data_IF_484293001163
#
_entry.id   IF_484293001163
#
_cell.length_a   1.000
_cell.length_b   1.000
_cell.length_c   1.000
_cell.angle_alpha   90.00
_cell.angle_beta   90.00
_cell.angle_gamma   90.00
#
_symmetry.space_group_name_H-M   'P 1'
#
loop_
_entity.id
_entity.type
_entity.pdbx_description
1 polymer ?
#
# COMPACT_ATOMS: atom_id res chain seq x y z
N UNK A 1 -13.39 -23.56 16.71
CA UNK A 1 -12.44 -21.78 16.52
C UNK A 1 -13.22 -21.54 14.60
N UNK A 2 -12.37 -22.38 13.93
CA UNK A 2 -12.63 -21.93 12.33
C UNK A 2 -14.02 -21.96 12.03
N UNK A 3 -15.12 -22.64 12.07
CA UNK A 3 -16.26 -22.88 11.76
C UNK A 3 -17.45 -21.76 12.79
N UNK A 4 -17.04 -20.97 13.61
CA UNK A 4 -17.57 -19.95 14.46
C UNK A 4 -17.16 -18.74 13.33
N UNK A 5 -16.24 -18.72 13.06
CA UNK A 5 -15.41 -17.28 12.42
C UNK A 5 -16.03 -17.34 10.84
N UNK A 6 -16.40 -18.26 10.30
CA UNK A 6 -16.72 -18.31 8.84
C UNK A 6 -18.71 -17.99 8.96
N UNK A 7 -19.19 -18.70 10.23
CA UNK A 7 -20.50 -18.44 10.55
C UNK A 7 -21.00 -16.97 10.68
N UNK A 8 -20.00 -16.08 11.69
CA UNK A 8 -19.72 -14.62 12.18
C UNK A 8 -19.84 -13.74 10.95
N UNK A 9 -18.78 -14.14 9.79
CA UNK A 9 -18.84 -13.94 8.96
C UNK A 9 -19.60 -13.53 7.83
N UNK A 10 -20.36 -15.08 7.70
CA UNK A 10 -21.32 -15.04 6.39
C UNK A 10 -22.86 -14.38 7.01
N UNK A 11 -22.96 -14.07 8.89
CA UNK A 11 -24.13 -13.66 9.34
C UNK A 11 -24.19 -11.92 9.10
N UNK A 12 -23.11 -11.71 8.92
CA UNK A 12 -22.50 -9.74 9.28
C UNK A 12 -22.63 -9.78 7.11
N UNK A 13 -22.49 -10.52 6.48
CA UNK A 13 -22.68 -10.16 5.10
C UNK A 13 -23.95 -9.85 4.82
N UNK A 14 -24.74 -10.64 5.45
CA UNK A 14 -26.46 -11.12 4.46
C UNK A 14 -27.75 -10.04 5.31
N UNK A 15 -26.98 -9.26 6.28
CA UNK A 15 -27.74 -8.16 7.19
C UNK A 15 -27.01 -6.75 6.53
N UNK A 16 -27.38 -5.41 6.01
CA UNK A 16 -26.90 -4.07 5.58
C UNK A 16 -26.42 -3.49 6.65
N UNK A 17 -26.09 -4.34 7.76
CA UNK A 17 -24.76 -4.46 8.72
C UNK A 17 -24.03 -4.50 8.57
N UNK A 18 -22.96 -4.47 6.86
CA UNK A 18 -21.85 -4.83 6.78
C UNK A 18 -20.92 -3.70 7.36
N UNK A 19 -20.96 -2.70 7.16
CA UNK A 19 -19.88 -1.64 8.02
C UNK A 19 -19.71 -2.15 9.17
N UNK A 20 -20.79 -2.16 10.13
CA UNK A 20 -20.22 -2.85 11.82
C UNK A 20 -19.64 -3.72 11.40
N UNK A 21 -19.80 -4.69 11.07
CA UNK A 21 -19.29 -6.23 10.85
C UNK A 21 -18.07 -6.37 10.45
N UNK A 22 -17.89 -5.51 9.58
CA UNK A 22 -16.29 -4.79 8.80
C UNK A 22 -15.20 -4.58 9.26
N UNK A 23 -16.17 -3.20 10.56
CA UNK A 23 -15.63 -2.59 11.29
C UNK A 23 -15.30 -4.04 12.49
N UNK A 24 -16.25 -4.67 13.02
CA UNK A 24 -15.37 -5.55 14.13
C UNK A 24 -14.83 -7.05 13.56
N UNK A 25 -14.77 -7.52 12.60
CA UNK A 25 -13.86 -8.06 11.82
C UNK A 25 -12.85 -7.96 11.72
N UNK A 26 -12.16 -6.52 11.21
CA UNK A 26 -11.18 -5.73 11.19
C UNK A 26 -10.17 -5.86 12.24
N UNK A 27 -11.04 -5.07 13.31
CA UNK A 27 -11.04 -4.79 14.43
C UNK A 27 -10.22 -5.90 15.87
N UNK A 28 -10.93 -6.90 15.32
CA UNK A 28 -11.21 -8.21 16.55
C UNK A 28 -10.73 -9.61 16.34
N UNK A 29 -10.86 -9.69 14.90
CA UNK A 29 -10.79 -11.32 14.10
C UNK A 29 -9.79 -11.00 13.15
N UNK A 30 -9.37 -10.38 12.27
CA UNK A 30 -8.35 -10.04 11.20
C UNK A 30 -7.42 -10.96 11.70
N UNK A 31 -6.58 -9.98 12.91
CA UNK A 31 -5.26 -10.54 13.76
C UNK A 31 -3.92 -9.87 12.97
N UNK A 32 -2.95 -9.80 13.08
CA UNK A 32 -2.11 -9.11 12.17
C UNK A 32 -1.51 -10.08 11.08
N UNK A 33 -2.00 -9.80 9.76
CA UNK A 33 -1.89 -10.48 8.46
C UNK A 33 -2.36 -9.70 7.76
N UNK A 34 -1.88 -9.94 6.14
CA UNK A 34 -2.54 -8.94 5.32
C UNK A 34 -4.12 -9.08 5.02
N UNK A 35 -4.70 -8.72 4.37
CA UNK A 35 -6.06 -8.47 4.17
C UNK A 35 -6.15 -9.05 2.47
N UNK A 36 -5.08 -8.61 1.34
CA UNK A 36 -4.61 -9.09 0.63
C UNK A 36 -4.16 -10.29 -0.16
N UNK A 37 -4.69 -11.67 -1.21
CA UNK A 37 -4.67 -12.85 -0.93
C UNK A 37 -3.49 -12.64 -2.51
N UNK A 38 -2.17 -13.28 -1.75
CA UNK A 38 -1.13 -13.33 -2.94
C UNK A 38 -0.53 -12.10 -2.74
N UNK A 39 -0.42 -10.72 -2.15
CA UNK A 39 0.67 -10.02 -1.88
C UNK A 39 1.67 -10.55 -1.41
N UNK A 40 1.89 -11.51 -0.42
CA UNK A 40 3.13 -12.39 0.48
C UNK A 40 4.02 -12.56 -0.50
N UNK A 41 3.39 -13.53 -1.64
CA UNK A 41 4.14 -14.20 -2.56
C UNK A 41 4.12 -12.85 -3.73
N UNK A 42 3.73 -12.23 -4.31
CA UNK A 42 3.80 -11.13 -5.16
C UNK A 42 5.06 -10.34 -4.84
N UNK A 43 5.58 -9.98 -3.42
CA UNK A 43 6.39 -9.49 -2.59
C UNK A 43 7.92 -10.09 -3.00
N UNK A 44 7.74 -11.24 -2.83
CA UNK A 44 8.83 -11.99 -3.08
C UNK A 44 9.35 -12.14 -4.29
N UNK A 45 8.30 -12.04 -5.48
CA UNK A 45 8.76 -12.23 -6.78
C UNK A 45 9.43 -10.34 -7.23
N UNK A 46 8.72 -9.73 -6.75
CA UNK A 46 8.91 -8.15 -7.06
C UNK A 46 10.55 -8.46 -6.09
N UNK A 47 10.67 -8.29 -4.87
CA UNK A 47 12.63 -8.33 -4.38
C UNK A 47 13.00 -8.92 -5.58
N UNK A 48 12.67 -10.71 -5.85
CA UNK A 48 13.56 -10.75 -6.54
C UNK A 48 13.98 -10.12 -8.18
N UNK A 49 12.78 -9.73 -8.53
CA UNK A 49 13.13 -8.93 -10.21
C UNK A 49 13.68 -7.80 -9.99
N UNK A 50 13.77 -6.79 -8.41
CA UNK A 50 14.51 -5.60 -8.19
C UNK A 50 15.90 -6.03 -8.10
N UNK A 51 16.29 -7.16 -7.11
CA UNK A 51 17.46 -7.33 -7.33
C UNK A 51 18.60 -7.62 -8.37
N UNK A 52 17.52 -8.68 -9.51
CA UNK A 52 18.05 -8.89 -10.83
C UNK A 52 18.69 -7.73 -11.41
N UNK A 53 17.43 -6.55 -10.97
CA UNK A 53 17.57 -5.16 -12.26
C UNK A 53 18.50 -4.30 -11.62
N UNK A 54 19.16 -5.19 -9.92
CA UNK A 54 19.89 -4.05 -9.44
C UNK A 54 19.74 -2.63 -8.91
N UNK A 55 18.43 -2.58 -8.66
CA UNK A 55 17.91 -1.38 -8.50
C UNK A 55 17.74 -1.33 -6.87
N UNK A 56 17.20 -2.61 -5.97
CA UNK A 56 17.24 -3.09 -4.52
C UNK A 56 17.80 -2.04 -3.53
N UNK A 57 19.23 -1.88 -4.06
CA UNK A 57 19.79 -1.40 -3.27
C UNK A 57 20.36 0.48 -3.55
N UNK A 58 19.55 0.74 -4.51
CA UNK A 58 19.87 2.12 -5.07
C UNK A 58 18.62 3.02 -4.76
N UNK A 59 17.92 2.40 -4.02
CA UNK A 59 16.51 3.33 -3.33
C UNK A 59 15.63 2.13 -2.07
N UNK A 60 14.97 3.13 -1.86
CA UNK A 60 13.87 2.84 -1.08
C UNK A 60 12.92 2.04 -1.24
N UNK A 61 12.03 1.11 0.05
CA UNK A 61 11.10 1.32 -0.12
C UNK A 61 9.70 1.74 0.45
N UNK A 62 8.86 2.33 -0.15
CA UNK A 62 7.63 2.98 0.36
C UNK A 62 6.52 2.24 0.49
N UNK A 63 5.80 2.41 1.39
CA UNK A 63 4.52 1.76 1.75
C UNK A 63 3.50 2.62 1.83
N UNK A 64 2.29 3.27 1.10
CA UNK A 64 1.01 4.17 1.33
C UNK A 64 -0.34 3.52 1.40
N UNK A 65 -0.51 3.71 2.91
CA UNK A 65 -1.18 2.83 3.51
C UNK A 65 -1.06 1.50 4.38
N UNK A 66 -0.91 1.33 5.48
CA UNK A 66 -0.13 -0.10 6.02
C UNK A 66 -1.13 -0.63 6.90
N UNK A 67 -1.98 -0.09 7.24
CA UNK A 67 -2.87 -0.37 8.11
C UNK A 67 -2.58 -1.46 10.00
N UNK A 68 -2.29 -2.71 9.37
CA UNK A 68 -2.10 -3.38 10.66
C UNK A 68 -0.41 -3.65 10.36
N UNK A 69 0.72 -2.89 9.22
CA UNK A 69 2.04 -3.46 9.11
C UNK A 69 2.17 -4.75 8.66
N UNK A 70 1.16 -5.78 8.41
CA UNK A 70 1.77 -6.88 7.74
C UNK A 70 2.40 -7.33 6.56
N UNK A 71 2.09 -6.16 5.35
CA UNK A 71 3.36 -6.20 4.27
C UNK A 71 4.42 -5.25 4.36
N UNK A 72 4.38 -4.54 5.15
CA UNK A 72 5.21 -3.40 5.36
C UNK A 72 6.15 -4.78 6.13
N UNK A 73 5.94 -5.03 7.21
CA UNK A 73 7.28 -6.29 7.85
C UNK A 73 7.01 -7.24 7.24
N UNK A 74 6.76 -7.91 5.66
CA UNK A 74 7.38 -8.93 5.10
C UNK A 74 8.17 -8.40 4.14
N UNK A 75 7.84 -6.59 3.52
CA UNK A 75 9.13 -6.29 2.97
C UNK A 75 10.28 -6.30 3.68
N UNK A 76 10.53 -6.01 4.60
CA UNK A 76 11.97 -5.87 5.40
C UNK A 76 12.24 -7.45 5.65
N UNK A 77 11.44 -8.56 6.14
CA UNK A 77 11.94 -9.38 6.06
C UNK A 77 12.65 -9.86 4.83
N UNK A 78 12.19 -10.08 3.51
CA UNK A 78 12.29 -10.25 2.16
C UNK A 78 13.74 -9.65 2.69
N UNK A 79 14.13 -8.29 2.49
CA UNK A 79 14.99 -7.33 2.23
C UNK A 79 16.44 -7.93 3.02
N UNK A 80 15.65 -8.18 4.50
CA UNK A 80 17.23 -8.87 5.37
C UNK A 80 16.91 -10.35 4.87
N UNK A 81 16.49 -11.32 4.74
CA UNK A 81 17.17 -12.55 3.60
C UNK A 81 17.85 -12.28 2.39
N UNK A 82 17.88 -11.37 1.71
CA UNK A 82 18.67 -10.74 0.61
C UNK A 82 19.96 -10.35 0.69
N UNK A 83 19.91 -9.58 1.94
CA UNK A 83 20.75 -8.79 3.06
C UNK A 83 20.91 -7.27 2.03
N UNK A 84 20.27 -7.02 1.49
CA UNK A 84 19.72 -5.73 1.05
C UNK A 84 19.70 -4.55 2.17
N UNK A 85 21.00 -3.97 2.47
CA UNK A 85 21.66 -3.55 3.64
C UNK A 85 21.56 -2.01 3.53
N UNK A 86 21.33 -1.15 2.13
CA UNK A 86 21.23 -0.32 1.70
C UNK A 86 19.41 0.52 1.63
N UNK A 87 18.79 -0.44 1.48
CA UNK A 87 17.03 -0.17 1.44
C UNK A 87 16.88 -0.10 2.93
N UNK A 88 15.92 1.21 3.10
CA UNK A 88 15.60 2.05 3.92
C UNK A 88 13.76 1.27 3.46
N UNK A 89 12.54 1.50 4.99
CA UNK A 89 11.47 1.51 4.70
C UNK A 89 10.40 2.35 5.12
N UNK A 90 10.03 3.33 4.71
CA UNK A 90 9.22 4.19 4.94
C UNK A 90 7.38 3.90 5.06
N UNK A 91 6.45 3.98 6.07
CA UNK A 91 5.09 3.82 5.75
C UNK A 91 5.04 4.82 6.12
N UNK A 92 3.77 5.06 4.98
CA UNK A 92 2.89 6.39 5.47
C UNK A 92 1.48 6.10 5.57
N UNK A 93 1.39 6.37 6.97
CA UNK A 93 -0.37 6.24 7.29
C UNK A 93 -1.16 6.99 7.71
N UNK A 94 -2.57 7.27 8.21
CA UNK A 94 -3.34 8.23 8.86
C UNK A 94 -2.82 7.61 10.62
N UNK A 95 -2.99 6.29 10.60
CA UNK A 95 -3.36 5.54 11.36
C UNK A 95 -4.15 5.98 12.26
N UNK A 96 -5.40 6.38 11.58
CA UNK A 96 -7.04 6.92 11.86
C UNK A 96 -7.83 5.92 10.59
N UNK A 97 -7.63 5.38 9.60
CA UNK A 97 -7.99 4.82 8.48
C UNK A 97 -8.13 5.66 7.26
N UNK A 98 -9.31 5.30 6.58
CA UNK A 98 -9.54 5.74 5.59
C UNK A 98 -10.05 7.44 5.66
N UNK A 99 -9.56 8.32 4.78
CA UNK A 99 -10.13 9.81 4.90
C UNK A 99 -11.44 9.84 4.52
N UNK A 100 -12.42 11.31 4.27
CA UNK A 100 -13.69 11.23 4.09
C UNK A 100 -13.64 10.99 2.63
N UNK A 101 -14.74 10.48 2.43
CA UNK A 101 -14.84 9.91 0.67
C UNK A 101 -15.63 10.91 0.14
N UNK A 102 -14.24 11.27 -1.18
CA UNK A 102 -15.05 12.18 -2.21
C UNK A 102 -16.07 11.78 -2.92
N UNK A 103 -16.59 12.68 -4.04
CA UNK A 103 -17.49 12.25 -5.17
C UNK A 103 -16.99 11.31 -6.25
N UNK A 104 -15.37 11.01 -6.28
CA UNK A 104 -14.96 10.89 -7.60
C UNK A 104 -14.94 9.54 -6.73
N UNK A 105 -14.75 9.27 -5.92
CA UNK A 105 -14.67 7.80 -4.69
C UNK A 105 -15.52 6.68 -4.33
N UNK A 106 -16.72 7.59 -4.56
CA UNK A 106 -18.38 6.94 -3.84
C UNK A 106 -18.37 5.49 -4.79
N UNK A 107 -18.11 4.45 -4.25
CA UNK A 107 -18.64 3.30 -5.14
C UNK A 107 -20.64 2.95 -4.73
N UNK A 108 -21.06 2.20 -5.54
CA UNK A 108 -22.56 2.25 -5.97
C UNK A 108 -22.94 1.84 -4.30
N UNK A 109 -22.01 0.51 -3.77
CA UNK A 109 -22.70 -0.08 -2.60
C UNK A 109 -22.03 0.09 -1.24
N UNK A 110 -21.07 1.42 -1.29
CA UNK A 110 -20.00 2.33 -0.29
C UNK A 110 -19.63 1.22 0.32
N UNK A 111 -18.82 0.22 -0.63
CA UNK A 111 -17.52 -0.09 -0.12
C UNK A 111 -16.28 0.32 0.85
N UNK A 112 -16.23 1.60 0.50
CA UNK A 112 -15.29 2.79 1.42
C UNK A 112 -16.21 3.87 2.28
N UNK A 113 -15.56 3.52 3.50
CA UNK A 113 -16.39 4.69 4.30
C UNK A 113 -14.90 5.24 5.37
N UNK A 114 -15.23 6.74 5.29
CA UNK A 114 -14.63 7.23 6.70
C UNK A 114 -13.90 6.41 7.69
N UNK A 115 -12.58 6.07 8.05
CA UNK A 115 -12.44 5.60 9.33
C UNK A 115 -12.04 4.01 9.19
N UNK A 116 -12.61 3.36 7.60
CA UNK A 116 -12.25 1.89 7.62
C UNK A 116 -10.73 2.06 7.36
N UNK A 117 -10.21 0.43 8.12
CA UNK A 117 -9.13 0.08 8.33
C UNK A 117 -8.03 0.74 9.26
N UNK A 118 -8.90 1.19 10.12
CA UNK A 118 -8.46 1.73 11.67
C UNK A 118 -7.25 1.09 12.35
N UNK A 119 -6.08 1.34 12.55
CA UNK A 119 -5.46 1.43 13.35
C UNK A 119 -4.16 1.72 14.00
N UNK A 120 -4.09 2.30 15.24
CA UNK A 120 -3.11 3.56 15.89
C UNK A 120 -1.92 3.23 15.81
N UNK A 121 -1.05 4.31 15.69
CA UNK A 121 0.79 4.23 15.16
C UNK A 121 1.47 2.89 16.57
N UNK A 122 0.66 3.28 17.81
CA UNK A 122 0.75 1.88 18.97
C UNK A 122 0.70 0.80 18.65
N UNK A 123 -0.39 0.88 18.14
CA UNK A 123 -0.64 -0.73 17.29
C UNK A 123 -0.21 -1.57 16.67
N UNK A 124 0.11 -0.86 15.73
CA UNK A 124 1.41 -0.88 14.44
C UNK A 124 2.75 -1.30 14.94
N UNK A 125 3.08 -0.30 15.74
CA UNK A 125 4.12 -0.09 16.15
C UNK A 125 4.59 -1.31 17.03
N UNK A 126 3.65 -2.21 18.26
CA UNK A 126 3.56 -3.06 18.60
C UNK A 126 3.41 -4.11 17.52
N UNK A 127 2.44 -4.33 16.72
CA UNK A 127 2.77 -5.54 15.86
C UNK A 127 3.77 -5.76 15.22
N UNK A 128 4.78 -4.81 14.74
CA UNK A 128 6.16 -4.83 13.97
C UNK A 128 7.48 -5.19 15.53
N UNK A 129 7.09 -4.96 16.56
CA UNK A 129 8.34 -5.09 17.63
C UNK A 129 7.68 -6.55 17.94
N UNK A 130 6.57 -7.03 17.89
CA UNK A 130 6.36 -8.57 17.78
C UNK A 130 7.08 -9.38 17.17
N UNK A 131 7.47 -8.70 16.22
CA UNK A 131 8.10 -9.57 14.61
C UNK A 131 9.55 -8.90 14.55
N UNK A 132 10.15 -8.25 15.46
CA UNK A 132 11.51 -7.93 15.35
C UNK A 132 12.17 -6.97 14.84
N UNK A 133 11.11 -6.42 14.04
CA UNK A 133 11.58 -5.39 13.01
C UNK A 133 13.00 -4.90 12.91
N UNK A 134 13.55 -4.19 12.21
CA UNK A 134 14.91 -2.81 12.48
C UNK A 134 14.42 -1.73 12.24
N UNK A 135 14.12 -1.03 13.29
CA UNK A 135 14.29 -0.15 13.54
C UNK A 135 14.78 0.90 13.07
N UNK A 136 16.68 0.88 12.79
CA UNK A 136 17.44 1.44 11.96
C UNK A 136 17.08 1.90 10.97
N UNK A 137 16.04 1.14 10.04
CA UNK A 137 15.66 1.37 8.91
C UNK A 137 14.81 1.60 8.28
N UNK A 138 13.66 1.79 9.31
CA UNK A 138 11.95 1.48 9.56
C UNK A 138 11.63 2.84 9.87
N UNK A 139 11.06 3.99 9.17
CA UNK A 139 10.58 4.90 9.58
C UNK A 139 8.45 5.02 9.08
N UNK A 140 8.10 4.83 10.27
CA UNK A 140 6.65 5.65 10.19
C UNK A 140 6.41 7.00 10.63
N UNK A 141 5.86 7.61 9.20
CA UNK A 141 5.40 8.76 8.71
C UNK A 141 3.90 8.51 9.03
N UNK A 142 3.54 9.41 10.08
CA UNK A 142 2.13 10.02 10.29
C UNK A 142 1.07 11.26 9.89
N UNK A 143 -0.35 10.73 9.28
CA UNK A 143 -0.97 11.71 8.99
C UNK A 143 -1.89 11.14 7.92
N UNK A 144 -2.58 12.43 7.44
CA UNK A 144 -3.12 11.75 5.89
C UNK A 144 -1.99 12.38 5.24
N UNK A 145 -2.68 12.18 3.71
CA UNK A 145 -1.51 12.10 2.47
C UNK A 145 -1.53 13.51 2.37
N UNK A 146 -2.66 14.14 2.45
CA UNK A 146 -2.49 15.38 2.38
C UNK A 146 -1.53 16.45 3.17
N UNK A 147 -1.36 15.94 4.44
CA UNK A 147 -1.03 16.70 5.69
C UNK A 147 0.81 15.95 5.50
N UNK A 148 1.05 14.91 5.17
CA UNK A 148 2.11 13.96 5.30
C UNK A 148 3.04 14.03 4.33
N UNK A 149 2.41 14.04 2.94
CA UNK A 149 2.76 13.76 1.46
C UNK A 149 3.41 15.14 1.32
N UNK A 150 4.83 15.40 2.18
CA UNK A 150 4.95 16.86 1.25
C UNK A 150 6.68 16.95 1.47
N UNK A 151 7.33 18.27 0.75
CA UNK A 151 8.80 18.18 0.67
C UNK A 151 9.64 18.64 1.85
N UNK A 152 8.88 18.87 3.41
CA UNK A 152 9.45 18.79 4.83
C UNK A 152 9.65 17.44 4.86
N UNK A 153 8.74 16.24 4.66
CA UNK A 153 9.15 15.14 5.14
C UNK A 153 10.01 14.68 4.03
N UNK A 154 9.68 15.13 3.02
CA UNK A 154 11.40 14.71 1.97
C UNK A 154 12.29 14.48 2.56
N UNK A 155 12.74 16.27 2.64
CA UNK A 155 13.80 16.85 3.35
C UNK A 155 14.55 16.33 4.74
N UNK A 156 13.48 15.75 5.84
CA UNK A 156 13.68 15.47 7.06
C UNK A 156 14.24 14.14 7.09
N UNK A 157 13.89 13.44 6.04
CA UNK A 157 14.19 11.81 6.19
C UNK A 157 15.40 11.72 4.88
N UNK A 158 15.62 12.48 4.47
CA UNK A 158 16.39 12.89 3.10
C UNK A 158 15.77 11.36 2.26
N UNK A 159 14.38 11.40 1.81
CA UNK A 159 13.96 10.58 0.65
C UNK A 159 14.79 11.05 -0.26
N UNK A 160 14.98 10.38 -1.59
CA UNK A 160 15.84 10.36 -2.96
C UNK A 160 15.17 9.54 -3.67
N UNK A 161 15.14 8.17 -3.64
CA UNK A 161 15.06 6.99 -4.65
C UNK A 161 13.90 6.03 -4.37
N UNK A 162 13.12 5.54 -4.94
CA UNK A 162 12.37 4.59 -4.81
C UNK A 162 12.90 3.45 -5.90
N UNK A 163 12.71 2.55 -4.94
CA UNK A 163 13.13 1.23 -5.70
C UNK A 163 11.72 0.49 -5.98
N UNK A 164 10.81 0.41 -4.79
CA UNK A 164 9.85 -0.13 -4.75
C UNK A 164 8.58 0.90 -4.14
N UNK A 165 7.67 1.44 -4.77
CA UNK A 165 6.48 1.36 -3.72
C UNK A 165 5.46 0.70 -4.00
N UNK A 166 5.07 0.49 -2.59
CA UNK A 166 3.42 -0.31 -2.52
C UNK A 166 2.25 0.68 -2.59
N UNK A 167 2.00 0.46 -3.04
CA UNK A 167 0.47 2.23 -3.40
C UNK A 167 -0.75 1.20 -2.63
N UNK A 168 -1.30 1.35 -1.71
CA UNK A 168 -2.65 0.17 -0.92
C UNK A 168 -3.02 1.32 -0.15
N UNK A 169 -4.02 1.99 -1.21
CA UNK A 169 -4.72 3.38 -0.25
C UNK A 169 -5.87 3.19 -0.61
N UNK A 170 -6.56 2.40 -1.30
CA UNK A 170 -7.59 2.34 -2.02
C UNK A 170 -8.33 3.65 -2.80
N UNK A 171 -8.35 4.04 -2.13
CA UNK A 171 -8.82 5.32 -2.95
C UNK A 171 -8.15 6.32 -4.57
N UNK A 172 -8.78 6.87 -4.99
CA UNK A 172 -8.10 7.36 -6.32
C UNK A 172 -8.07 8.53 -6.00
N UNK A 173 -8.39 9.72 -5.02
CA UNK A 173 -7.94 10.75 -4.47
C UNK A 173 -6.85 10.38 -3.53
N UNK A 174 -6.75 9.58 -3.10
CA UNK A 174 -5.48 8.91 -2.32
C UNK A 174 -4.78 8.78 -3.02
N UNK A 175 -4.58 8.29 -4.00
CA UNK A 175 -3.42 7.68 -4.90
C UNK A 175 -2.85 8.91 -5.81
N UNK A 176 -3.79 9.60 -5.91
CA UNK A 176 -3.23 11.15 -6.98
C UNK A 176 -2.11 11.86 -6.14
N UNK A 177 -2.40 12.00 -4.71
CA UNK A 177 -1.64 12.74 -3.77
C UNK A 177 -0.45 11.47 -3.62
N UNK A 178 -0.25 9.95 -3.68
CA UNK A 178 0.74 9.37 -3.40
C UNK A 178 1.37 9.73 -4.75
N UNK A 179 1.02 9.70 -6.18
CA UNK A 179 1.66 9.42 -7.63
C UNK A 179 1.96 11.14 -7.50
N UNK A 180 1.61 12.02 -7.17
CA UNK A 180 2.30 13.34 -7.28
C UNK A 180 3.76 13.79 -6.03
N UNK A 181 3.25 12.90 -4.81
CA UNK A 181 4.38 12.95 -4.10
C UNK A 181 5.56 12.34 -4.85
N UNK A 182 5.74 11.16 -5.19
CA UNK A 182 6.77 10.13 -5.25
C UNK A 182 7.33 10.06 -6.82
N UNK A 183 6.73 11.56 -7.46
CA UNK A 183 7.29 11.92 -9.43
C UNK A 183 8.22 11.59 -9.62
N UNK A 184 9.29 12.44 -8.65
CA UNK A 184 10.58 13.07 -8.24
C UNK A 184 11.56 12.07 -8.31
N UNK A 185 10.97 11.09 -7.07
CA UNK A 185 11.84 10.34 -6.42
C UNK A 185 11.64 9.04 -7.06
N UNK A 186 10.92 8.84 -8.67
CA UNK A 186 11.22 7.94 -9.36
C UNK A 186 12.02 7.32 -10.20
N UNK A 187 12.99 6.23 -10.37
CA UNK A 187 14.01 6.19 -11.31
C UNK A 187 13.84 5.02 -11.94
N UNK A 188 15.01 5.31 -12.96
CA UNK A 188 14.48 3.75 -13.83
C UNK A 188 14.70 2.36 -13.32
N UNK A 189 13.48 2.08 -14.00
CA UNK A 189 13.30 0.30 -13.29
C UNK A 189 12.64 0.34 -11.42
N UNK A 190 11.79 1.15 -11.45
CA UNK A 190 11.03 1.79 -10.01
C UNK A 190 10.02 0.72 -10.55
N UNK A 191 9.95 -0.29 -9.11
CA UNK A 191 8.36 -0.98 -9.08
C UNK A 191 7.83 -0.27 -8.48
N UNK A 192 6.55 -0.04 -9.47
CA UNK A 192 5.39 0.62 -8.86
C UNK A 192 4.13 -0.79 -8.32
N UNK A 193 3.18 -1.00 -7.11
CA UNK A 193 2.69 -2.22 -6.63
C UNK A 193 1.51 -1.65 -6.25
N UNK A 194 0.21 -1.61 -7.33
CA UNK A 194 -1.21 -1.22 -6.39
C UNK A 194 -1.75 -2.36 -6.30
N UNK A 195 -2.75 -2.12 -4.89
CA UNK A 195 -3.05 -3.27 -4.41
C UNK A 195 -4.62 -3.41 -4.26
N UNK A 196 -5.10 -2.32 -4.89
CA UNK A 196 -6.27 -1.72 -5.34
C UNK A 196 -6.94 -1.28 -6.56
N UNK A 197 -6.21 -1.93 -7.69
CA UNK A 197 -6.34 -1.67 -8.86
C UNK A 197 -7.20 -2.02 -9.71
N UNK A 198 -8.61 -2.93 -8.80
CA UNK A 198 -9.67 -3.05 -9.39
C UNK A 198 -10.43 -2.87 -8.71
N UNK A 199 -10.58 -2.57 -7.28
CA UNK A 199 -11.25 -2.15 -6.40
C UNK A 199 -12.72 -1.29 -7.16
N UNK A 200 -12.38 -0.44 -7.63
CA UNK A 200 -13.49 0.03 -9.10
C UNK A 200 -14.15 -0.59 -9.90
N UNK A 201 -14.57 -1.97 -9.60
CA UNK A 201 -15.27 -2.52 -10.94
C UNK A 201 -14.38 -2.75 -12.14
N UNK A 202 -13.34 -2.54 -12.00
CA UNK A 202 -12.35 -2.62 -12.90
C UNK A 202 -12.13 -1.71 -14.12
N UNK A 203 -13.12 -0.40 -13.77
CA UNK A 203 -13.00 0.57 -14.73
C UNK A 203 -11.98 1.83 -14.69
N UNK A 204 -11.79 1.83 -16.07
CA UNK A 204 -10.51 2.42 -16.18
C UNK A 204 -10.52 3.89 -16.29
N UNK A 205 -11.89 4.27 -15.64
CA UNK A 205 -11.82 5.52 -15.72
C UNK A 205 -12.32 6.09 -14.25
N UNK A 206 -11.93 4.74 -12.69
CA UNK A 206 -12.09 5.18 -11.63
C UNK A 206 -10.60 4.60 -10.64
N UNK A 207 -11.14 4.91 -9.56
CA UNK A 207 -9.47 4.39 -8.75
C UNK A 207 -8.12 4.39 -9.12
N UNK A 208 -7.60 3.80 -9.01
CA UNK A 208 -5.79 3.61 -8.82
C UNK A 208 -5.91 3.08 -10.54
N UNK A 209 -6.85 2.91 -11.37
CA UNK A 209 -6.81 2.91 -12.67
C UNK A 209 -6.48 4.03 -13.60
N UNK A 210 -7.31 5.05 -13.23
CA UNK A 210 -7.61 6.36 -13.60
C UNK A 210 -6.45 7.54 -13.19
N UNK A 211 -6.35 7.56 -11.91
CA UNK A 211 -5.14 7.71 -11.66
C UNK A 211 -3.39 6.91 -12.25
N UNK A 212 -3.28 6.29 -12.39
CA UNK A 212 -2.02 5.61 -12.56
C UNK A 212 -2.09 6.18 -14.06
N UNK A 213 -3.53 6.33 -15.09
CA UNK A 213 -3.30 6.85 -16.43
C UNK A 213 -3.03 8.28 -16.26
N UNK A 214 -3.47 8.91 -15.44
CA UNK A 214 -3.61 10.67 -15.72
C UNK A 214 -1.90 10.83 -14.96
N UNK A 215 -1.33 10.03 -14.26
CA UNK A 215 -0.11 10.53 -13.97
C UNK A 215 0.69 9.99 -15.05
N UNK A 216 0.68 8.75 -16.08
CA UNK A 216 1.46 8.72 -16.91
C UNK A 216 1.24 9.71 -18.23
N UNK A 217 0.19 9.78 -18.40
CA UNK A 217 0.12 11.11 -19.36
C UNK A 217 0.27 12.36 -18.97
N UNK A 218 0.63 12.60 -17.55
CA UNK A 218 1.40 13.79 -17.51
C UNK A 218 2.82 13.76 -17.14
N UNK A 219 3.39 12.33 -17.04
CA UNK A 219 4.83 12.45 -17.08
C UNK A 219 5.52 11.65 -18.12
N UNK A 220 5.61 12.49 -19.50
CA UNK A 220 5.81 11.44 -20.36
C UNK A 220 6.86 11.06 -20.82
N UNK A 221 7.84 11.40 -19.52
CA UNK A 221 9.61 10.77 -19.86
C UNK A 221 9.61 9.45 -19.09
N UNK A 222 7.91 9.06 -18.83
CA UNK A 222 8.21 7.77 -18.11
C UNK A 222 7.36 6.82 -18.86
N UNK A 223 7.75 5.49 -18.61
CA UNK A 223 6.82 4.49 -19.69
C UNK A 223 6.81 3.67 -18.55
N UNK A 224 5.53 2.87 -18.27
CA UNK A 224 4.96 1.41 -17.27
C UNK A 224 4.95 0.57 -18.33
N UNK A 225 5.42 -0.80 -18.06
CA UNK A 225 5.54 -2.18 -18.08
C UNK A 225 4.77 -2.92 -17.03
N UNK A 226 3.63 -3.17 -17.59
CA UNK A 226 3.21 -4.00 -16.79
C UNK A 226 4.15 -5.62 -16.68
N UNK A 227 3.72 -5.90 -15.05
CA UNK A 227 4.89 -6.76 -14.74
C UNK A 227 3.99 -8.23 -14.29
N UNK A 228 3.55 -8.17 -13.05
CA UNK A 228 2.23 -9.04 -12.60
C UNK A 228 1.13 -8.48 -12.17
N UNK A 229 0.22 -9.70 -11.65
CA UNK A 229 -1.37 -9.24 -10.88
C UNK A 229 -0.78 -10.24 -10.20
N UNK A 230 -1.48 -9.92 -9.08
CA UNK A 230 -2.09 -11.00 -7.30
C UNK A 230 -3.34 -10.92 -7.14
N UNK A 231 -4.28 -11.80 -6.53
CA UNK A 231 -5.34 -11.68 -6.33
C UNK A 231 -6.17 -11.34 -7.16
N UNK A 232 -7.41 -11.00 -6.84
CA UNK A 232 -8.22 -10.49 -7.78
C UNK A 232 -8.02 -8.80 -8.17
N UNK A 233 -7.39 -8.04 -6.98
CA UNK A 233 -7.39 -6.81 -7.00
C UNK A 233 -5.69 -5.69 -6.91
N UNK A 234 -4.66 -6.91 -7.58
CA UNK A 234 -3.43 -6.15 -7.64
C UNK A 234 -2.93 -6.12 -9.13
N UNK A 235 -1.82 -5.31 -8.74
CA UNK A 235 -1.38 -5.02 -10.15
C UNK A 235 -0.17 -4.43 -9.84
N UNK A 236 1.00 -4.66 -10.84
CA UNK A 236 1.93 -3.98 -10.56
C UNK A 236 2.67 -3.76 -11.93
N UNK A 237 3.73 -2.44 -11.89
CA UNK A 237 4.47 -2.15 -12.71
C UNK A 237 6.00 -1.85 -12.82
N UNK A 238 6.62 -1.74 -13.79
CA UNK A 238 7.80 -1.48 -13.87
C UNK A 238 8.20 -0.57 -14.60
N UNK A 239 8.30 1.08 -14.24
CA UNK A 239 8.27 2.34 -14.59
C UNK A 239 9.92 2.41 -15.19
N UNK A 240 9.99 2.81 -16.51
CA UNK A 240 11.27 3.15 -16.99
C UNK A 240 11.42 4.27 -17.12
N UNK A 241 12.44 5.27 -16.85
CA UNK A 241 12.63 6.41 -17.65
C UNK A 241 13.55 6.76 -18.93
N UNK A 242 12.50 7.22 -19.85
CA UNK A 242 13.79 7.67 -20.97
C UNK A 242 14.81 8.31 -21.27
#
# INVERSE_FOLDING_TARGET
MKSIRLLIVKILQATKLNKFAHKIYYRYIHGFNTASSGLVAAQELIFNTAIEMGIANKGDYCEFGIFKGYAFWNAQKIAKKYELNNMRFFGFDSFKGLPEIQEEDLTKEEVFYQGQYSCSKENVTNNLNSKGVDWKKTFLIEGFFEESLNEDTKQKYNLDKIAIALIDCDLYSSTVEVLDYIQDMIMDKTILIFDDWNCFDKDDNRGQRKAFREFIENNTHLSAKEFISYGVYGQTFIINQE
#
